data_IF_026804695778
#
_entry.id   IF_026804695778
#
_cell.length_a   1.000
_cell.length_b   1.000
_cell.length_c   1.000
_cell.angle_alpha   90.00
_cell.angle_beta   90.00
_cell.angle_gamma   90.00
#
_symmetry.space_group_name_H-M   'P 1'
#
loop_
_entity.id
_entity.type
_entity.pdbx_description
1 polymer ?
#
# COMPACT_ATOMS: atom_id res chain seq x y z
N UNK A 1 2.14 17.11 2.75
CA UNK A 1 3.60 16.96 2.50
C UNK A 1 3.88 16.94 1.13
N UNK A 2 2.65 15.75 0.14
CA UNK A 2 2.81 15.07 -0.83
C UNK A 2 2.19 16.29 -1.80
N UNK A 3 1.10 17.33 -1.03
CA UNK A 3 0.61 18.65 -1.22
C UNK A 3 1.52 19.44 -1.82
N UNK A 4 2.83 19.43 -1.22
CA UNK A 4 4.01 20.71 -1.85
C UNK A 4 4.43 19.74 -3.24
N UNK A 5 4.41 18.74 -3.67
CA UNK A 5 4.05 18.50 -5.27
C UNK A 5 3.37 19.55 -5.81
N UNK A 6 3.95 19.20 -7.12
CA UNK A 6 2.93 19.79 -8.48
C UNK A 6 2.10 17.90 -8.87
N UNK A 7 2.06 17.29 -8.50
CA UNK A 7 1.28 16.09 -8.51
C UNK A 7 0.51 15.44 -7.59
N UNK A 8 -0.85 15.37 -8.29
CA UNK A 8 -1.90 15.02 -7.38
C UNK A 8 -1.92 13.40 -6.85
N UNK A 9 -0.98 12.86 -6.04
CA UNK A 9 -1.01 11.65 -5.31
C UNK A 9 -2.27 11.38 -4.55
N UNK A 10 -2.83 10.58 -4.78
CA UNK A 10 -4.06 9.81 -4.12
C UNK A 10 -3.60 8.40 -3.64
N UNK A 11 -3.86 8.00 -2.24
CA UNK A 11 -3.81 6.81 -1.91
C UNK A 11 -4.94 6.23 -1.01
N UNK A 12 -5.06 4.90 -1.12
CA UNK A 12 -6.34 4.38 -0.68
C UNK A 12 -5.98 3.02 -0.81
N UNK A 13 -6.55 2.20 0.41
CA UNK A 13 -6.51 1.11 0.37
C UNK A 13 -7.90 0.45 0.98
N UNK A 14 -8.47 -0.83 1.23
CA UNK A 14 -9.89 -1.12 1.95
C UNK A 14 -8.85 -2.63 1.93
N UNK A 15 -9.94 -3.69 3.00
CA UNK A 15 -9.99 -4.87 3.24
C UNK A 15 -10.71 -5.55 2.09
N UNK A 16 -10.03 -6.12 1.16
CA UNK A 16 -10.65 -6.78 0.05
C UNK A 16 -10.71 -8.68 0.30
N UNK A 17 -10.24 -9.29 1.52
CA UNK A 17 -10.13 -10.77 1.88
C UNK A 17 -10.74 -10.50 3.18
N UNK A 18 -11.64 -11.64 3.73
CA UNK A 18 -11.25 -11.92 5.61
C UNK A 18 -11.30 -13.77 5.10
N UNK A 19 -10.87 -14.48 5.76
CA UNK A 19 -10.87 -15.54 5.58
C UNK A 19 -10.94 -16.76 4.20
N UNK A 20 -12.15 -16.98 3.68
CA UNK A 20 -12.72 -17.34 2.62
C UNK A 20 -13.72 -16.27 2.03
N UNK A 21 -14.08 -15.11 2.72
CA UNK A 21 -15.05 -14.30 1.98
C UNK A 21 -13.99 -12.92 1.53
N UNK A 22 -14.42 -12.77 -0.10
CA UNK A 22 -13.64 -12.19 -1.05
C UNK A 22 -14.34 -11.08 -1.11
N UNK A 23 -14.13 -9.50 -1.79
CA UNK A 23 -15.00 -8.86 -2.03
C UNK A 23 -14.64 -8.73 -3.69
N UNK A 24 -15.67 -8.22 -4.36
CA UNK A 24 -15.80 -8.16 -5.57
C UNK A 24 -14.77 -7.22 -5.34
N UNK A 25 -14.49 -7.15 -7.28
CA UNK A 25 -13.81 -5.53 -7.82
C UNK A 25 -14.30 -4.55 -7.85
N UNK A 26 -13.97 -3.44 -6.94
CA UNK A 26 -14.00 -2.26 -6.93
C UNK A 26 -13.26 -1.25 -6.98
N UNK A 27 -13.68 -0.34 -7.51
CA UNK A 27 -12.81 1.01 -8.52
C UNK A 27 -12.47 2.05 -7.54
N UNK A 28 -11.20 2.56 -8.00
CA UNK A 28 -10.71 3.65 -6.66
C UNK A 28 -11.60 4.49 -6.18
N UNK A 29 -12.74 5.22 -6.95
CA UNK A 29 -13.33 5.65 -6.49
C UNK A 29 -14.15 5.22 -5.65
N UNK A 30 -14.73 3.72 -5.08
CA UNK A 30 -15.67 3.24 -4.34
C UNK A 30 -14.74 3.39 -2.96
N UNK A 31 -13.39 2.48 -3.39
CA UNK A 31 -12.88 2.56 -2.13
C UNK A 31 -12.65 4.03 -1.36
N UNK A 32 -12.75 4.86 -2.25
CA UNK A 32 -12.69 6.64 -1.67
C UNK A 32 -13.74 6.93 -0.80
N UNK A 33 -15.07 5.89 -1.24
CA UNK A 33 -16.11 6.46 -0.74
C UNK A 33 -17.10 5.58 0.53
N UNK A 34 -16.40 4.26 0.14
CA UNK A 34 -17.19 2.82 1.07
C UNK A 34 -16.67 2.28 2.14
N UNK A 35 -14.71 2.69 2.25
CA UNK A 35 -13.74 2.45 2.88
C UNK A 35 -14.22 2.28 4.46
N UNK A 36 -14.74 3.67 4.81
CA UNK A 36 -14.74 4.22 5.87
C UNK A 36 -15.98 4.16 6.57
N UNK A 37 -17.27 3.31 5.63
CA UNK A 37 -18.15 3.38 6.47
C UNK A 37 -19.03 2.54 7.12
N UNK A 38 -17.90 1.66 7.47
CA UNK A 38 -17.91 0.26 7.94
C UNK A 38 -16.64 -0.17 9.14
N UNK A 39 -16.93 -0.80 9.79
CA UNK A 39 -15.32 -1.34 10.84
C UNK A 39 -14.69 -2.49 10.46
N UNK A 40 -14.90 -2.65 9.08
CA UNK A 40 -13.54 -3.84 8.75
C UNK A 40 -13.24 -3.01 7.50
N UNK A 41 -13.50 -2.18 7.15
CA UNK A 41 -12.92 -1.05 6.18
C UNK A 41 -13.06 -1.93 4.85
N UNK A 42 -13.80 -2.30 4.56
CA UNK A 42 -14.32 -3.34 2.79
C UNK A 42 -15.25 -1.76 2.30
N UNK A 43 -14.68 -1.58 0.75
CA UNK A 43 -15.17 -1.01 0.12
C UNK A 43 -16.33 -1.64 -0.80
N UNK A 44 -16.46 -2.77 -1.06
CA UNK A 44 -17.43 -3.56 -1.14
C UNK A 44 -18.64 -3.87 -0.28
N UNK A 45 -19.46 -2.75 0.56
CA UNK A 45 -20.47 -3.25 1.30
C UNK A 45 -21.56 -4.98 1.70
N UNK A 46 -21.61 -5.41 0.09
CA UNK A 46 -22.28 -6.86 0.39
C UNK A 46 -20.95 -7.75 1.25
N UNK A 47 -20.09 -7.55 0.67
CA UNK A 47 -18.78 -8.61 1.64
C UNK A 47 -18.47 -7.86 2.89
N UNK A 48 -18.53 -6.53 2.83
CA UNK A 48 -18.13 -6.18 4.28
C UNK A 48 -19.42 -6.81 5.33
N UNK A 49 -20.50 -6.69 5.33
CA UNK A 49 -21.63 -7.56 5.76
C UNK A 49 -20.84 -9.71 6.35
N UNK A 50 -20.47 -9.79 5.49
CA UNK A 50 -20.27 -11.29 5.15
C UNK A 50 -19.04 -11.20 6.18
N UNK A 51 -17.79 -10.56 6.06
CA UNK A 51 -16.54 -10.71 6.65
C UNK A 51 -16.75 -10.24 8.29
N UNK A 52 -17.69 -8.75 8.70
CA UNK A 52 -18.41 -8.87 9.83
C UNK A 52 -19.01 -10.45 11.02
N UNK A 53 -19.82 -11.47 9.76
CA UNK A 53 -20.41 -12.37 10.64
C UNK A 53 -19.73 -13.51 10.60
N UNK A 54 -18.44 -13.04 9.67
CA UNK A 54 -17.25 -14.62 9.79
C UNK A 54 -16.14 -13.78 11.14
N UNK A 55 -16.05 -12.97 11.39
CA UNK A 55 -14.83 -12.40 12.16
C UNK A 55 -15.99 -12.20 13.34
N UNK A 56 -17.29 -12.23 13.65
CA UNK A 56 -17.47 -12.35 15.05
C UNK A 56 -18.32 -13.38 15.34
N UNK A 57 -17.87 -14.61 14.09
CA UNK A 57 -17.95 -16.00 14.24
C UNK A 57 -16.77 -16.58 15.08
N UNK A 58 -15.66 -16.02 14.35
CA UNK A 58 -13.99 -16.21 15.50
C UNK A 58 -13.94 -15.58 16.96
N UNK A 59 -14.28 -14.44 16.83
CA UNK A 59 -14.57 -13.81 18.44
C UNK A 59 -14.90 -14.54 19.23
N UNK A 60 -16.61 -15.49 18.59
CA UNK A 60 -17.58 -15.94 19.80
C UNK A 60 -16.98 -16.92 20.25
N UNK A 61 -15.72 -18.34 19.15
CA UNK A 61 -15.03 -19.56 19.49
C UNK A 61 -13.91 -19.24 20.41
N UNK A 62 -13.40 -17.59 20.61
CA UNK A 62 -12.25 -17.20 21.29
C UNK A 62 -11.23 -17.74 20.11
N UNK A 63 -11.08 -17.35 18.61
CA UNK A 63 -10.07 -17.50 17.53
C UNK A 63 -9.81 -16.55 16.59
N UNK A 64 -8.90 -16.78 15.65
CA UNK A 64 -8.53 -15.62 14.81
C UNK A 64 -8.51 -16.10 13.58
N UNK A 65 -8.85 -15.25 12.36
CA UNK A 65 -8.42 -15.34 11.17
C UNK A 65 -7.62 -14.56 10.37
N UNK A 66 -7.09 -14.60 9.48
CA UNK A 66 -6.70 -13.70 8.58
C UNK A 66 -7.17 -13.11 7.43
N UNK A 67 -6.32 -12.50 6.80
CA UNK A 67 -6.60 -11.95 5.31
C UNK A 67 -6.14 -10.69 4.82
N UNK A 68 -6.75 -9.86 3.88
CA UNK A 68 -5.35 -9.13 2.98
C UNK A 68 -6.00 -7.93 3.17
N UNK A 69 -5.80 -6.61 2.24
CA UNK A 69 -5.56 -5.32 1.97
C UNK A 69 -5.63 -5.07 0.74
N UNK A 70 -6.74 -4.68 -0.27
CA UNK A 70 -6.08 -4.39 -1.68
C UNK A 70 -5.25 -2.82 -1.16
N UNK A 71 -4.28 -2.69 -2.02
CA UNK A 71 -3.64 -0.97 -2.22
C UNK A 71 -3.82 -0.33 -3.45
N UNK A 72 -4.21 0.82 -3.60
CA UNK A 72 -3.72 1.33 -5.08
C UNK A 72 -2.95 2.74 -4.48
N UNK A 73 -2.26 3.49 -5.14
CA UNK A 73 -2.07 4.54 -5.35
C UNK A 73 -1.98 5.40 -6.47
N UNK A 74 -2.03 6.54 -6.85
CA UNK A 74 -2.58 7.56 -8.18
C UNK A 74 -1.98 8.50 -8.16
N UNK A 75 -1.63 9.09 -8.90
CA UNK A 75 -1.05 10.11 -9.47
C UNK A 75 0.74 10.24 -8.98
N UNK A 76 1.26 9.43 -9.04
CA UNK A 76 2.70 8.79 -8.51
C UNK A 76 3.41 9.30 -9.99
N UNK A 77 4.59 10.43 -9.88
CA UNK A 77 5.24 10.45 -11.19
C UNK A 77 6.15 9.03 -11.67
N UNK A 78 6.21 8.85 -12.73
CA UNK A 78 7.23 7.96 -13.47
C UNK A 78 8.62 8.25 -13.03
N UNK A 79 8.91 7.10 -12.90
CA UNK A 79 10.73 7.12 -13.08
C UNK A 79 10.62 7.37 -11.46
N UNK A 80 10.23 7.15 -10.55
CA UNK A 80 10.52 6.94 -9.05
C UNK A 80 11.03 5.63 -8.95
N UNK A 81 11.87 5.45 -7.98
CA UNK A 81 12.52 4.38 -7.89
C UNK A 81 14.42 4.26 -8.25
N UNK A 82 14.73 3.20 -7.76
CA UNK A 82 16.18 2.77 -8.40
C UNK A 82 16.23 1.55 -8.88
N UNK A 83 16.90 1.48 -9.82
CA UNK A 83 17.45 -0.11 -10.53
C UNK A 83 18.46 -0.80 -9.42
N UNK A 84 17.88 -2.32 -9.01
CA UNK A 84 18.58 -3.07 -8.14
C UNK A 84 17.87 -3.40 -6.93
N UNK A 85 18.56 -2.88 -5.94
CA UNK A 85 18.77 -2.82 -4.58
C UNK A 85 17.48 -1.80 -4.09
N UNK A 86 17.45 -0.46 -4.73
CA UNK A 86 16.49 0.44 -4.06
C UNK A 86 15.40 0.73 -5.11
N UNK A 87 14.83 0.18 -5.37
CA UNK A 87 13.81 -0.38 -6.42
C UNK A 87 12.68 -0.09 -5.77
N UNK A 88 11.87 0.98 -6.18
CA UNK A 88 9.97 1.37 -5.80
C UNK A 88 9.58 -0.28 -5.00
N UNK A 89 9.97 -1.12 -5.74
CA UNK A 89 8.82 -2.22 -5.05
C UNK A 89 9.58 -3.28 -4.27
N UNK A 90 10.63 -2.65 -4.05
CA UNK A 90 11.73 -3.83 -2.87
C UNK A 90 11.47 -2.70 -1.51
N UNK A 91 11.23 -1.39 -1.97
CA UNK A 91 11.52 -0.12 -0.61
C UNK A 91 9.96 -0.57 -0.43
N UNK A 92 8.98 -0.44 -1.14
CA UNK A 92 7.60 -0.39 -0.51
C UNK A 92 7.49 -2.38 -0.13
N UNK A 93 8.16 -3.17 -0.80
CA UNK A 93 7.98 -4.33 0.63
C UNK A 93 8.33 -4.61 1.50
N UNK A 94 9.76 -4.12 1.69
CA UNK A 94 9.94 -3.67 3.12
C UNK A 94 9.52 -2.97 4.07
N UNK A 95 8.66 -1.96 3.61
CA UNK A 95 7.71 -1.26 4.36
C UNK A 95 6.53 -2.03 4.52
N UNK A 96 5.95 -2.74 3.54
CA UNK A 96 4.61 -3.65 4.11
C UNK A 96 4.77 -4.62 5.16
N UNK A 97 6.42 -5.26 4.70
CA UNK A 97 6.67 -6.81 5.83
C UNK A 97 7.08 -6.05 7.14
N UNK A 98 7.49 -4.99 7.36
CA UNK A 98 7.67 -4.40 8.57
C UNK A 98 6.03 -4.09 9.29
N UNK A 99 5.08 -4.13 8.51
CA UNK A 99 3.75 -4.53 9.67
C UNK A 99 3.78 -5.68 10.06
N UNK A 100 3.71 -6.27 11.65
CA UNK A 100 3.27 -6.69 11.78
C UNK A 100 2.20 -7.95 11.53
N UNK A 101 2.58 -9.13 11.42
CA UNK A 101 1.78 -10.26 10.86
C UNK A 101 1.70 -10.10 9.35
N UNK A 102 2.48 -9.32 8.59
CA UNK A 102 2.30 -9.21 7.00
C UNK A 102 3.34 -10.75 6.71
N UNK A 103 2.80 -11.40 5.95
CA UNK A 103 3.22 -13.11 5.21
C UNK A 103 3.30 -12.69 3.91
N UNK A 104 2.67 -11.84 3.11
CA UNK A 104 2.93 -11.79 1.55
C UNK A 104 2.38 -10.26 0.94
N UNK A 105 3.55 -9.93 0.04
CA UNK A 105 2.90 -8.57 -0.55
C UNK A 105 3.03 -9.25 -2.29
N UNK A 106 2.23 -8.71 -2.91
CA UNK A 106 2.42 -8.75 -4.38
C UNK A 106 2.02 -7.10 -4.91
N UNK A 107 2.63 -7.03 -6.01
CA UNK A 107 2.37 -5.84 -6.51
C UNK A 107 1.08 -6.25 -8.35
N UNK A 108 0.38 -5.78 -9.05
CA UNK A 108 -0.18 -5.46 -10.07
C UNK A 108 -0.66 -7.35 -10.35
N UNK A 109 -0.59 -8.11 -11.24
CA UNK A 109 -0.66 -9.51 -11.38
C UNK A 109 -0.69 -10.38 -10.31
N UNK A 110 0.50 -9.94 -9.53
CA UNK A 110 0.47 -10.79 -8.50
C UNK A 110 1.04 -12.20 -8.46
N UNK A 111 0.47 -13.10 -7.67
CA UNK A 111 0.52 -14.47 -7.77
C UNK A 111 -0.06 -15.16 -9.16
N UNK A 112 -0.79 -14.19 -9.99
CA UNK A 112 -1.80 -14.55 -11.58
C UNK A 112 -0.42 -14.56 -12.57
N UNK A 113 0.41 -14.08 -11.80
CA UNK A 113 1.61 -13.73 -13.13
C UNK A 113 2.55 -15.05 -13.18
N UNK A 114 1.66 -16.00 -12.27
CA UNK A 114 2.43 -17.35 -12.75
C UNK A 114 2.47 -18.27 -13.70
N UNK A 115 1.08 -17.94 -14.36
CA UNK A 115 -0.29 -17.96 -15.45
C UNK A 115 -0.22 -17.38 -16.44
N UNK A 116 0.66 -16.37 -16.48
CA UNK A 116 0.39 -15.29 -17.75
C UNK A 116 1.63 -15.74 -18.64
N UNK A 117 1.66 -15.90 -20.25
CA UNK A 117 2.43 -16.36 -20.86
C UNK A 117 3.39 -14.88 -21.29
N UNK A 118 4.63 -14.80 -21.59
CA UNK A 118 5.32 -13.47 -21.50
C UNK A 118 4.88 -12.71 -22.56
N UNK A 119 3.86 -13.01 -23.55
CA UNK A 119 3.46 -12.60 -24.81
C UNK A 119 2.10 -11.72 -24.34
N UNK A 120 1.16 -12.14 -22.91
CA UNK A 120 0.16 -11.68 -22.64
C UNK A 120 0.38 -11.00 -21.27
N UNK A 121 1.80 -10.81 -20.12
CA UNK A 121 1.88 -10.12 -19.25
C UNK A 121 2.58 -8.73 -20.06
N UNK A 122 3.23 -8.79 -21.25
CA UNK A 122 4.10 -7.70 -21.60
C UNK A 122 3.09 -6.52 -22.02
N UNK A 123 3.15 -5.54 -21.76
CA UNK A 123 2.35 -4.35 -22.08
C UNK A 123 2.54 -3.32 -23.62
N UNK A 124 1.72 -3.56 -24.37
CA UNK A 124 1.97 -2.39 -25.35
C UNK A 124 2.08 -1.17 -24.99
N UNK A 125 2.65 -0.10 -25.92
CA UNK A 125 3.20 1.12 -25.59
C UNK A 125 2.62 1.88 -26.73
N UNK A 126 2.42 2.88 -26.11
CA UNK A 126 2.00 4.24 -26.95
C UNK A 126 2.90 5.31 -27.08
N UNK A 127 2.35 6.50 -27.35
CA UNK A 127 2.52 7.55 -26.91
C UNK A 127 1.16 8.68 -26.77
N UNK A 128 1.60 8.98 -25.22
CA UNK A 128 0.54 9.93 -24.99
C UNK A 128 -0.30 11.22 -25.81
N UNK A 129 -1.25 11.23 -25.93
CA UNK A 129 -1.78 12.04 -26.86
C UNK A 129 -2.74 13.45 -25.80
N UNK A 130 -2.35 13.53 -24.92
CA UNK A 130 -3.42 14.38 -23.86
C UNK A 130 -4.53 14.25 -23.13
N UNK A 131 -4.84 13.74 -23.95
CA UNK A 131 -6.70 12.87 -23.93
C UNK A 131 -7.07 11.47 -23.89
N UNK A 132 -6.17 10.70 -23.84
CA UNK A 132 -6.26 9.07 -23.61
C UNK A 132 -6.06 8.55 -22.39
N UNK A 133 -4.39 8.74 -21.97
CA UNK A 133 -4.17 8.05 -20.53
C UNK A 133 -4.05 9.30 -19.25
N UNK A 134 -5.59 9.70 -18.73
CA UNK A 134 -5.94 10.74 -18.05
C UNK A 134 -5.47 10.24 -16.57
N UNK A 135 -5.06 8.91 -16.62
CA UNK A 135 -4.62 8.23 -15.57
C UNK A 135 -3.23 7.74 -14.96
N UNK A 136 -2.74 8.53 -16.51
CA UNK A 136 -1.14 7.92 -16.27
C UNK A 136 -0.33 9.61 -15.96
N UNK A 137 0.74 9.27 -15.35
CA UNK A 137 1.34 10.80 -14.85
C UNK A 137 2.40 10.64 -15.90
N UNK A 138 2.22 11.52 -16.84
CA UNK A 138 3.36 12.19 -18.35
C UNK A 138 2.66 13.34 -19.09
N UNK A 139 3.34 13.57 -19.86
CA UNK A 139 3.34 14.77 -21.13
C UNK A 139 2.75 14.20 -22.03
N UNK A 140 2.41 15.07 -22.88
CA UNK A 140 1.91 14.84 -24.60
C UNK A 140 3.23 14.66 -25.05
N UNK A 141 3.48 13.13 -25.96
CA UNK A 141 4.33 12.73 -26.37
C UNK A 141 5.47 12.19 -26.34
N UNK A 142 4.90 11.67 -24.30
CA UNK A 142 5.69 10.64 -23.95
C UNK A 142 5.45 9.36 -24.25
N UNK A 143 6.21 7.88 -23.69
CA UNK A 143 6.00 7.16 -24.17
C UNK A 143 4.80 6.10 -22.92
N UNK A 144 3.68 5.91 -23.03
CA UNK A 144 3.19 5.49 -21.72
C UNK A 144 2.91 3.99 -22.49
N UNK A 145 2.32 2.72 -21.33
CA UNK A 145 1.87 1.59 -21.63
C UNK A 145 0.47 2.17 -21.89
N UNK A 146 -0.22 0.86 -22.03
CA UNK A 146 -1.56 0.74 -23.18
C UNK A 146 -2.13 -0.17 -21.63
N UNK A 147 -2.05 -0.77 -20.83
CA UNK A 147 -2.52 -1.94 -19.58
C UNK A 147 -1.35 -1.46 -18.51
N UNK A 148 -2.15 -2.25 -17.47
CA UNK A 148 -1.35 -2.17 -16.55
C UNK A 148 -0.94 -3.39 -15.35
N UNK A 149 -0.67 -4.11 -16.37
CA UNK A 149 -0.55 -6.06 -15.33
C UNK A 149 0.73 -5.80 -14.67
N UNK A 150 1.40 -4.98 -14.64
CA UNK A 150 2.65 -4.84 -14.17
C UNK A 150 2.18 -3.69 -12.66
N UNK A 151 1.38 -3.25 -12.48
CA UNK A 151 0.79 -2.44 -11.40
C UNK A 151 1.78 -1.30 -10.87
N UNK A 152 2.21 -0.40 -12.14
CA UNK A 152 2.56 0.82 -12.37
C UNK A 152 4.62 0.56 -12.08
N UNK A 153 4.84 -0.32 -11.98
CA UNK A 153 6.10 -0.90 -11.58
C UNK A 153 6.74 -1.30 -13.16
N UNK A 154 7.91 -1.26 -13.65
CA UNK A 154 8.65 -1.62 -14.36
C UNK A 154 10.00 -1.44 -14.42
N UNK A 155 10.72 -2.60 -14.20
CA UNK A 155 12.30 -2.41 -14.31
C UNK A 155 12.94 -2.01 -12.55
N UNK A 156 11.86 -1.72 -11.56
CA UNK A 156 12.31 -1.33 -11.05
C UNK A 156 11.97 0.34 -10.61
N UNK A 157 10.96 0.81 -10.94
CA UNK A 157 10.53 1.97 -11.22
C UNK A 157 9.00 2.58 -11.46
N UNK A 158 8.71 3.46 -11.20
CA UNK A 158 7.31 4.01 -11.60
C UNK A 158 7.39 4.08 -12.51
N UNK A 159 6.20 3.73 -13.59
CA UNK A 159 5.63 3.90 -15.30
C UNK A 159 4.79 5.35 -15.10
N UNK A 160 4.16 5.84 -13.99
CA UNK A 160 3.28 6.77 -14.31
C UNK A 160 1.71 6.34 -14.19
N UNK A 161 1.35 4.96 -14.25
CA UNK A 161 0.50 4.35 -14.47
C UNK A 161 0.12 4.47 -12.95
N UNK A 162 -1.28 3.48 -12.46
CA UNK A 162 -1.57 3.49 -10.98
C UNK A 162 -0.68 1.93 -10.55
N UNK A 163 -0.11 2.74 -8.98
CA UNK A 163 0.50 1.46 -8.41
C UNK A 163 -0.36 0.72 -7.30
N UNK A 164 -0.65 -0.30 -8.06
CA UNK A 164 -1.75 -1.45 -6.79
C UNK A 164 -0.80 -2.79 -6.85
N UNK A 165 -1.92 -3.27 -5.59
CA UNK A 165 -1.11 -4.54 -4.96
C UNK A 165 -2.06 -4.93 -4.01
N UNK A 166 -1.76 -5.92 -3.51
CA UNK A 166 -2.10 -6.82 -2.11
C UNK A 166 -0.87 -7.23 -1.24
N UNK A 167 -1.47 -6.32 0.20
CA UNK A 167 -0.80 -7.33 1.37
C UNK A 167 -1.74 -8.05 2.36
N UNK A 168 -0.97 -9.31 2.60
CA UNK A 168 -1.27 -10.57 3.49
C UNK A 168 -1.03 -10.55 4.61
N UNK A 169 -2.65 -10.86 5.53
CA UNK A 169 -2.00 -11.21 6.98
C UNK A 169 -2.36 -12.51 7.94
N UNK A 170 -1.35 -13.28 8.23
CA UNK A 170 -1.79 -14.49 9.20
C UNK A 170 -2.92 -13.73 10.12
N UNK A 171 -3.33 -14.98 10.80
CA UNK A 171 -4.43 -14.71 11.91
C UNK A 171 -3.44 -14.40 13.21
N UNK A 172 -3.99 -13.65 13.64
CA UNK A 172 -3.54 -13.45 15.08
C UNK A 172 -3.40 -14.61 16.66
N UNK A 173 -2.45 -14.87 16.75
CA UNK A 173 -2.18 -16.19 17.04
C UNK A 173 -2.20 -15.89 19.15
N UNK A 174 -2.24 -14.59 19.54
CA UNK A 174 -2.89 -14.44 20.49
C UNK A 174 -4.41 -14.48 20.75
N UNK A 175 -4.61 -16.00 21.06
CA UNK A 175 -6.10 -16.30 21.90
C UNK A 175 -6.51 -16.50 22.71
N UNK A 176 -7.57 -16.35 23.10
CA UNK A 176 -8.24 -16.88 24.59
C UNK A 176 -8.43 -18.71 24.17
N UNK A 177 -7.98 -19.52 23.52
CA UNK A 177 -7.92 -20.77 23.57
C UNK A 177 -6.25 -20.88 24.25
N UNK A 178 -6.35 -22.18 25.09
CA UNK A 178 -5.13 -22.99 25.46
C UNK A 178 -3.86 -23.05 24.16
N UNK A 179 -3.06 -22.61 24.46
CA UNK A 179 -1.88 -23.12 23.45
C UNK A 179 -0.66 -23.75 24.24
N UNK A 180 0.04 -24.86 23.91
CA UNK A 180 0.98 -25.49 24.53
C UNK A 180 2.50 -24.57 24.13
N UNK A 181 3.19 -24.09 25.01
CA UNK A 181 4.33 -23.29 25.05
C UNK A 181 5.65 -24.11 25.98
N UNK A 182 6.57 -23.43 25.62
CA UNK A 182 7.94 -23.38 26.78
C UNK A 182 8.08 -22.38 27.99
N UNK A 183 8.64 -22.78 28.85
CA UNK A 183 9.20 -21.78 29.64
C UNK A 183 10.72 -21.64 29.56
N UNK A 184 11.29 -20.63 29.18
CA UNK A 184 12.60 -21.27 29.00
C UNK A 184 13.28 -20.60 30.82
N UNK A 185 12.67 -19.96 31.53
CA UNK A 185 13.71 -20.17 32.74
C UNK A 185 13.38 -21.89 33.68
N UNK A 186 12.32 -22.25 33.66
CA UNK A 186 12.01 -23.74 34.28
C UNK A 186 12.72 -24.82 32.91
N UNK A 187 12.54 -24.82 32.00
CA UNK A 187 13.20 -25.50 30.64
C UNK A 187 11.58 -27.02 30.93
N UNK A 188 10.65 -26.31 30.93
CA UNK A 188 9.34 -26.91 31.02
C UNK A 188 8.20 -26.70 30.25
N UNK A 189 7.87 -27.80 29.13
CA UNK A 189 6.58 -27.38 28.89
C UNK A 189 5.33 -27.10 29.54
N UNK A 190 4.59 -25.59 29.02
CA UNK A 190 3.37 -25.21 30.10
C UNK A 190 2.02 -25.32 28.73
N UNK A 191 0.87 -25.23 29.55
CA UNK A 191 -0.14 -24.29 29.04
C UNK A 191 -0.30 -23.45 29.27
N UNK A 192 -0.13 -22.47 28.20
CA UNK A 192 -0.45 -21.14 28.54
C UNK A 192 -2.30 -20.40 27.52
N UNK A 193 -2.86 -19.52 28.02
CA UNK A 193 -4.18 -19.05 27.88
C UNK A 193 -3.32 -17.42 28.03
N UNK A 194 -4.17 -16.81 26.89
CA UNK A 194 -3.89 -15.26 26.83
C UNK A 194 -5.46 -14.93 27.18
N UNK A 195 -5.42 -14.23 28.34
CA UNK A 195 -6.36 -13.12 29.37
C UNK A 195 -6.25 -11.77 28.60
N UNK A 196 -7.51 -11.18 27.61
CA UNK A 196 -8.01 -10.18 27.55
C UNK A 196 -8.54 -9.92 26.15
N UNK A 197 -8.73 -8.50 25.55
CA UNK A 197 -9.28 -7.98 24.10
C UNK A 197 -8.09 -8.36 23.43
N UNK A 198 -8.65 -9.56 22.40
CA UNK A 198 -7.14 -9.44 21.39
C UNK A 198 -8.64 -9.29 20.27
N UNK A 199 -7.52 -8.91 18.79
CA UNK A 199 -8.00 -8.40 17.61
C UNK A 199 -8.47 -10.06 17.28
N UNK A 200 -9.80 -10.29 16.41
CA UNK A 200 -9.82 -12.01 16.13
C UNK A 200 -9.27 -11.75 14.37
N UNK A 201 -9.26 -10.53 13.84
CA UNK A 201 -8.65 -10.47 12.54
C UNK A 201 -8.10 -9.00 12.57
N UNK A 202 -6.57 -8.82 12.05
CA UNK A 202 -6.17 -7.82 11.67
C UNK A 202 -6.24 -7.04 10.78
N UNK A 203 -6.67 -7.35 9.11
CA UNK A 203 -6.38 -6.21 8.15
C UNK A 203 -7.58 -5.11 8.81
N UNK A 204 -8.74 -4.90 8.97
CA UNK A 204 -9.33 -3.39 9.20
C UNK A 204 -8.47 -2.43 9.97
N UNK A 205 -7.54 -3.22 11.01
CA UNK A 205 -6.52 -1.63 11.54
C UNK A 205 -5.59 -1.84 11.04
N UNK A 206 -5.06 -2.40 9.92
CA UNK A 206 -3.86 -2.53 9.17
C UNK A 206 -3.80 -1.44 7.73
N UNK A 207 -5.12 -1.52 7.47
CA UNK A 207 -5.54 -0.10 6.72
C UNK A 207 -5.32 1.13 6.49
N UNK A 208 -5.20 1.31 7.74
CA UNK A 208 -4.54 2.98 7.68
C UNK A 208 -3.02 3.11 7.61
N UNK A 209 -2.54 2.31 8.18
CA UNK A 209 -1.12 1.31 8.48
C UNK A 209 -0.37 1.82 6.98
N UNK A 210 -0.91 0.62 6.21
CA UNK A 210 -0.86 0.23 4.47
C UNK A 210 -0.87 2.17 3.55
N UNK A 211 -1.27 2.47 4.14
CA UNK A 211 -1.93 3.69 3.34
C UNK A 211 -0.62 4.78 3.77
N UNK A 212 -0.41 4.52 4.76
CA UNK A 212 0.30 5.14 5.64
C UNK A 212 2.19 4.98 5.16
N UNK A 213 2.31 3.17 4.99
CA UNK A 213 3.59 2.97 4.36
C UNK A 213 3.57 3.31 2.86
N UNK A 214 3.01 3.27 1.96
CA UNK A 214 2.34 4.11 0.76
C UNK A 214 2.97 5.30 0.45
N UNK A 215 2.28 5.72 1.70
CA UNK A 215 2.65 8.31 1.97
C UNK A 215 4.03 7.51 2.23
N UNK A 216 4.82 7.56 2.84
CA UNK A 216 6.31 7.41 3.21
C UNK A 216 7.33 6.99 2.32
N UNK A 217 6.68 5.78 1.47
CA UNK A 217 7.64 5.06 0.58
C UNK A 217 7.28 6.23 -0.57
N UNK A 218 6.50 6.71 -1.28
CA UNK A 218 6.34 7.63 -2.56
C UNK A 218 6.95 9.07 -1.65
N UNK A 219 6.27 9.55 -1.10
CA UNK A 219 7.39 10.58 -0.18
C UNK A 219 8.54 10.78 -0.26
N UNK A 220 9.17 9.98 0.48
CA UNK A 220 10.85 9.09 0.14
C UNK A 220 11.33 9.27 -0.72
N UNK A 221 10.48 8.42 -2.33
CA UNK A 221 11.70 9.11 -3.61
C UNK A 221 11.22 10.33 -4.36
N UNK A 222 9.94 11.03 -4.49
CA UNK A 222 9.90 12.25 -4.51
C UNK A 222 10.88 13.16 -3.77
N UNK A 223 11.20 13.10 -2.45
CA UNK A 223 12.49 13.51 -1.96
C UNK A 223 13.51 13.18 -2.59
N UNK A 224 14.02 12.04 -3.08
CA UNK A 224 15.19 11.81 -3.34
C UNK A 224 15.19 12.20 -4.91
N UNK A 225 14.18 12.33 -5.97
CA UNK A 225 14.27 12.17 -7.51
C UNK A 225 14.21 13.56 -7.23
N UNK A 226 13.78 14.51 -6.26
CA UNK A 226 13.84 15.94 -6.49
C UNK A 226 12.23 16.70 -6.56
N UNK A 227 11.27 15.08 -6.88
CA UNK A 227 10.15 16.16 -6.78
C UNK A 227 9.52 17.47 -5.90
N UNK A 228 9.98 16.93 -4.71
CA UNK A 228 9.78 17.63 -3.32
C UNK A 228 11.02 18.25 -3.60
N UNK A 229 10.96 19.51 -3.05
CA UNK A 229 12.17 20.07 -2.20
C UNK A 229 12.10 19.87 -0.90
N UNK A 230 13.52 19.27 -0.31
CA UNK A 230 13.84 19.34 1.11
C UNK A 230 13.77 20.59 1.83
N UNK A 231 14.31 21.56 1.03
CA UNK A 231 14.99 22.67 2.15
C UNK A 231 13.54 23.24 2.64
N UNK A 232 12.33 23.23 2.05
CA UNK A 232 11.63 24.43 2.61
C UNK A 232 9.74 23.90 1.90
N UNK A 233 9.29 23.54 2.79
CA UNK A 233 7.64 23.07 2.11
C UNK A 233 6.52 24.44 2.45
N UNK A 234 7.09 25.30 2.51
CA UNK A 234 6.75 26.78 2.40
C UNK A 234 6.52 27.49 0.92
N UNK A 235 6.62 26.76 0.07
CA UNK A 235 6.65 27.56 -0.90
C UNK A 235 7.97 28.44 -1.81
N UNK A 236 8.85 29.04 -0.71
CA UNK A 236 9.84 29.47 -1.11
C UNK A 236 11.18 29.24 -1.35
N UNK A 237 11.42 27.80 -2.61
CA UNK A 237 13.15 27.30 -2.48
C UNK A 237 13.97 28.45 -3.03
N UNK A 238 15.05 28.35 -2.21
CA UNK A 238 16.13 29.39 -2.05
C UNK A 238 16.33 30.96 -1.69
N UNK A 239 14.89 31.15 -1.02
CA UNK A 239 14.73 32.22 -0.68
C UNK A 239 15.12 32.05 1.19
N UNK A 240 16.21 33.34 1.30
CA UNK A 240 16.67 33.00 2.88
C UNK A 240 16.15 33.47 3.75
N UNK A 241 15.35 34.50 3.42
CA UNK A 241 14.85 35.69 4.22
C UNK A 241 14.33 35.45 5.38
N UNK A 242 15.29 35.34 6.55
CA UNK A 242 14.47 34.66 7.76
C UNK A 242 16.07 35.88 9.33
N UNK A 243 14.97 35.67 10.12
CA UNK A 243 16.05 36.13 11.31
C UNK A 243 16.94 35.15 11.66
N UNK A 244 17.10 34.35 10.85
CA UNK A 244 18.74 33.73 10.68
C UNK A 244 19.59 33.89 10.09
N UNK A 245 18.84 34.00 8.28
CA UNK A 245 19.95 34.39 7.15
C UNK A 245 18.78 35.97 6.89
N UNK A 246 19.44 37.18 6.48
CA UNK A 246 18.60 37.88 6.44
C UNK A 246 18.82 38.69 4.97
N UNK A 247 19.63 37.45 4.19
CA UNK A 247 19.61 37.71 2.35
C UNK A 247 19.64 36.41 1.55
N UNK A 248 19.07 36.25 0.83
CA UNK A 248 19.61 35.00 -0.23
C UNK A 248 21.06 35.06 -0.89
N UNK A 249 21.75 34.03 -1.06
CA UNK A 249 22.89 34.15 -1.42
C UNK A 249 22.77 34.79 -2.63
N UNK A 250 23.88 35.73 -3.09
CA UNK A 250 23.78 35.99 -4.74
C UNK A 250 24.66 35.24 -5.67
N UNK A 251 24.14 34.53 -6.40
CA UNK A 251 25.12 33.50 -7.18
C UNK A 251 25.69 34.43 -8.16
N UNK A 252 26.65 34.50 -8.04
CA UNK A 252 27.82 35.32 -9.16
C UNK A 252 28.02 34.68 -10.21
#
# INVERSE_FOLDING_TARGET
>A
MLDASEHDVEIKAHVNRIGEVEAEPVSFQQILDHSEENDVRCADPEAAAEMQELIEGYQQRGDSIGGSIYFECRGVPRGLGAPRFDSFPARLGQAMFSIPATTAVEYGLGQDATRAAGSDRNEDWTFDDDESFDHVESEAGDPVPVGNDHGGLQGGITTGEPIYGEATWHAPTSIPKKQRSADWETDEEKEVQVVGRHDPVLPPRAVPVVEAMLYCTVLDFMLLGGRINPDRVDGNPGEYDTEYHPSSPRND
#
